data_IF_589763314112
#
_entry.id   IF_589763314112
#
_cell.length_a   1.000
_cell.length_b   1.000
_cell.length_c   1.000
_cell.angle_alpha   90.00
_cell.angle_beta   90.00
_cell.angle_gamma   90.00
#
_symmetry.space_group_name_H-M   'P 1'
#
loop_
_entity.id
_entity.type
_entity.pdbx_description
1 polymer ?
#
# COMPACT_ATOMS: atom_id res chain seq x y z
N UNK A 1 5.92 36.79 1.92
CA UNK A 1 5.83 36.34 3.30
C UNK A 1 6.73 34.90 3.56
N UNK A 2 7.50 34.75 4.18
CA UNK A 2 7.91 33.09 4.75
C UNK A 2 7.38 32.66 5.60
N UNK A 3 7.08 31.95 4.79
CA UNK A 3 6.01 30.62 5.99
C UNK A 3 6.68 30.29 7.61
N UNK A 4 5.97 30.39 8.48
CA UNK A 4 6.98 30.34 9.81
C UNK A 4 7.08 28.60 9.98
N UNK A 5 8.31 28.42 10.05
CA UNK A 5 8.19 26.70 10.08
C UNK A 5 7.38 26.10 11.73
N UNK A 6 6.58 25.05 11.49
CA UNK A 6 5.87 24.83 12.61
C UNK A 6 6.94 24.39 13.66
N UNK A 7 6.79 24.59 15.21
CA UNK A 7 7.40 24.28 15.99
C UNK A 7 7.68 22.67 17.09
N UNK A 8 8.51 21.91 17.44
CA UNK A 8 8.00 20.88 17.96
C UNK A 8 7.23 20.50 18.50
N UNK A 9 6.68 21.20 19.64
CA UNK A 9 5.64 21.72 20.05
C UNK A 9 4.32 21.65 19.34
N UNK A 10 4.11 22.14 18.41
CA UNK A 10 2.88 22.20 17.67
C UNK A 10 2.45 20.63 16.44
N UNK A 11 4.30 20.28 16.59
CA UNK A 11 3.81 18.87 15.68
C UNK A 11 3.26 18.08 16.71
N UNK A 12 3.93 17.87 17.99
CA UNK A 12 3.45 16.67 19.07
C UNK A 12 2.05 17.04 19.67
N UNK A 13 1.64 18.19 19.46
CA UNK A 13 -0.28 18.77 20.12
C UNK A 13 -0.62 17.70 18.40
N UNK A 14 -0.40 18.00 17.53
CA UNK A 14 -1.50 17.48 16.31
C UNK A 14 -1.27 16.07 16.65
N UNK A 15 0.16 15.47 16.64
CA UNK A 15 -0.02 14.30 16.49
C UNK A 15 -0.57 13.46 17.89
N UNK A 16 -0.57 14.04 18.72
CA UNK A 16 -1.17 13.82 19.87
C UNK A 16 -2.97 13.74 19.84
N UNK A 17 -3.33 14.46 19.46
CA UNK A 17 -4.90 15.15 18.84
C UNK A 17 -5.10 13.92 17.80
N UNK A 18 -4.16 14.01 17.10
CA UNK A 18 -4.77 12.60 15.99
C UNK A 18 -4.49 11.49 16.60
N UNK A 19 -3.73 10.88 17.71
CA UNK A 19 -3.73 9.59 18.24
C UNK A 19 -4.74 9.46 19.20
N UNK A 20 -5.14 10.50 19.93
CA UNK A 20 -6.23 10.59 20.89
C UNK A 20 -7.52 10.41 20.15
N UNK A 21 -7.70 10.68 18.92
CA UNK A 21 -9.16 10.45 18.47
C UNK A 21 -8.70 8.97 17.57
N UNK A 22 -8.19 8.97 16.92
CA UNK A 22 -7.82 7.81 15.54
C UNK A 22 -7.56 6.61 16.04
N UNK A 23 -6.92 6.78 17.35
CA UNK A 23 -5.76 5.00 17.77
C UNK A 23 -4.64 5.13 17.15
N UNK A 24 -4.05 3.81 17.61
CA UNK A 24 -3.20 3.48 16.63
C UNK A 24 -3.55 2.88 15.48
N UNK A 25 -3.58 3.39 13.76
CA UNK A 25 -3.85 3.29 12.85
C UNK A 25 -3.15 2.07 12.27
N UNK A 26 -2.28 0.85 12.87
CA UNK A 26 -1.71 -0.09 12.20
C UNK A 26 -1.65 -0.04 10.96
N UNK A 27 -0.77 1.15 10.31
CA UNK A 27 -1.16 2.14 8.95
C UNK A 27 -1.11 1.36 8.09
N UNK A 28 -0.66 -0.01 7.94
CA UNK A 28 -1.09 -1.05 6.80
C UNK A 28 -0.82 -2.54 7.39
N UNK A 29 -2.07 -2.84 7.08
CA UNK A 29 -2.66 -4.60 7.84
C UNK A 29 -2.13 -5.57 6.46
N UNK A 30 -0.49 -5.60 6.88
CA UNK A 30 -0.31 -6.89 5.83
C UNK A 30 -1.47 -7.94 5.57
N UNK A 31 -1.68 -8.36 4.34
CA UNK A 31 -3.29 -9.26 4.61
C UNK A 31 -2.12 -10.84 4.33
N UNK A 32 -1.04 -10.63 3.51
CA UNK A 32 -1.07 -12.55 2.39
C UNK A 32 0.43 -12.63 3.09
N UNK A 33 1.50 -12.18 3.33
CA UNK A 33 3.10 -12.33 3.60
C UNK A 33 3.37 -11.87 4.82
N UNK A 34 3.33 -12.02 6.35
CA UNK A 34 3.80 -11.11 7.30
C UNK A 34 5.05 -11.17 7.61
N UNK A 35 6.10 -12.26 6.76
CA UNK A 35 7.57 -12.41 6.92
C UNK A 35 8.46 -11.32 6.30
N UNK A 36 9.17 -12.20 4.85
CA UNK A 36 10.14 -11.31 4.65
C UNK A 36 9.63 -10.68 3.11
N UNK A 37 8.42 -11.07 2.49
CA UNK A 37 7.76 -10.55 1.77
C UNK A 37 6.64 -9.67 2.35
N UNK A 38 6.68 -9.08 3.15
CA UNK A 38 5.44 -7.90 3.49
C UNK A 38 5.58 -6.58 3.19
N UNK A 39 6.88 -6.40 2.69
CA UNK A 39 7.01 -5.09 2.30
C UNK A 39 6.64 -5.40 0.36
N UNK A 40 6.40 -6.37 -0.01
CA UNK A 40 6.09 -6.52 -1.39
C UNK A 40 4.69 -5.84 -1.24
N UNK A 41 3.92 -6.47 -0.54
CA UNK A 41 2.20 -6.18 -0.27
C UNK A 41 2.37 -4.34 -0.46
N UNK A 42 2.79 -3.54 0.33
CA UNK A 42 3.22 -2.18 0.34
C UNK A 42 3.94 -1.34 -0.37
N UNK A 43 4.68 -1.82 -1.27
CA UNK A 43 5.09 -1.33 -2.73
C UNK A 43 4.13 -1.69 -3.48
N UNK A 44 3.84 -2.37 -3.90
CA UNK A 44 2.59 -3.06 -4.76
C UNK A 44 1.54 -2.54 -4.66
N UNK A 45 0.92 -2.38 -3.19
CA UNK A 45 -0.50 -1.48 -3.04
C UNK A 45 -0.34 0.11 -3.47
N UNK A 46 1.13 0.64 -2.91
CA UNK A 46 1.43 2.33 -3.26
C UNK A 46 1.58 2.55 -4.79
N UNK A 47 1.91 1.44 -5.28
CA UNK A 47 1.69 1.67 -7.12
C UNK A 47 0.62 1.57 -7.67
N UNK A 48 -0.07 0.27 -7.54
CA UNK A 48 -1.62 0.47 -7.94
C UNK A 48 -2.42 1.58 -7.58
N UNK A 49 -2.82 2.15 -6.37
CA UNK A 49 -3.56 3.30 -5.90
C UNK A 49 -2.95 4.59 -6.89
N UNK A 50 -2.37 4.96 -7.24
CA UNK A 50 -2.47 5.87 -8.10
C UNK A 50 -3.11 6.05 -8.93
N UNK A 51 -4.07 4.94 -9.56
CA UNK A 51 -4.79 5.26 -10.73
C UNK A 51 -6.05 4.46 -10.69
N UNK A 52 -6.47 4.73 -9.36
CA UNK A 52 -7.79 3.68 -8.88
C UNK A 52 -8.40 3.88 -7.70
N UNK A 53 -9.29 3.24 -6.92
CA UNK A 53 -9.76 3.36 -5.53
C UNK A 53 -9.23 1.97 -4.55
N UNK A 54 -8.63 2.32 -3.65
CA UNK A 54 -8.26 1.13 -2.77
C UNK A 54 -9.36 -0.27 -2.58
N UNK A 55 -10.71 -0.29 -2.81
CA UNK A 55 -10.75 -1.45 -3.23
C UNK A 55 -10.35 -2.38 -4.81
N UNK A 56 -10.16 -1.22 -5.54
CA UNK A 56 -9.35 -1.68 -6.60
C UNK A 56 -8.07 -2.26 -6.58
N UNK A 57 -7.43 -1.84 -5.61
CA UNK A 57 -5.89 -2.10 -5.38
C UNK A 57 -6.45 -3.42 -4.53
N UNK A 58 -7.05 -3.69 -3.73
CA UNK A 58 -7.54 -4.72 -2.96
C UNK A 58 -7.77 -6.33 -3.67
N UNK A 59 -8.37 -6.42 -4.97
CA UNK A 59 -8.83 -7.08 -5.49
C UNK A 59 -7.67 -7.08 -6.80
N UNK A 60 -6.43 -6.45 -7.21
CA UNK A 60 -6.02 -6.76 -7.98
C UNK A 60 -4.64 -7.35 -7.21
N UNK A 61 -4.15 -6.87 -5.39
CA UNK A 61 -3.53 -7.95 -4.64
C UNK A 61 -3.75 -9.11 -4.79
N UNK A 62 -5.36 -9.15 -4.15
CA UNK A 62 -6.19 -10.68 -4.06
C UNK A 62 -5.70 -11.43 -5.55
N UNK A 63 -5.67 -10.67 -6.80
CA UNK A 63 -5.73 -11.60 -7.69
C UNK A 63 -3.99 -12.03 -8.26
N UNK A 64 -3.26 -11.40 -8.40
CA UNK A 64 -1.93 -11.08 -7.40
C UNK A 64 -1.22 -12.66 -6.93
N UNK A 65 -2.04 -12.65 -5.91
CA UNK A 65 -1.52 -13.76 -4.99
C UNK A 65 -2.55 -15.15 -5.33
N UNK A 66 -3.23 -15.14 -5.67
CA UNK A 66 -4.24 -16.43 -6.39
C UNK A 66 -3.43 -16.80 -7.69
N UNK A 67 -3.20 -16.07 -8.08
CA UNK A 67 -2.11 -16.53 -9.51
C UNK A 67 -1.03 -16.87 -9.25
N UNK A 68 -0.21 -17.06 -8.05
CA UNK A 68 0.68 -17.36 -7.20
C UNK A 68 2.28 -16.03 -7.45
N UNK A 69 1.84 -14.86 -8.06
CA UNK A 69 2.58 -14.05 -8.51
C UNK A 69 2.67 -12.92 -7.33
N UNK A 70 3.39 -13.31 -6.58
CA UNK A 70 3.55 -12.52 -5.10
C UNK A 70 5.18 -12.87 -4.78
N UNK A 71 5.67 -11.18 -4.43
CA UNK A 71 6.54 -11.20 -4.14
C UNK A 71 7.69 -10.80 -5.24
N UNK A 72 8.58 -10.06 -4.97
CA UNK A 72 9.58 -9.42 -6.14
C UNK A 72 10.09 -10.11 -7.10
N UNK A 73 10.13 -11.59 -6.96
CA UNK A 73 11.12 -12.47 -7.95
C UNK A 73 9.88 -13.22 -8.65
N UNK A 74 8.57 -13.24 -7.69
CA UNK A 74 7.68 -13.86 -8.62
C UNK A 74 6.78 -13.04 -10.33
N UNK A 75 7.04 -11.43 -9.54
CA UNK A 75 6.58 -10.90 -10.71
C UNK A 75 7.36 -10.74 -11.75
N UNK A 76 8.87 -10.84 -11.32
CA UNK A 76 10.10 -10.82 -12.81
C UNK A 76 9.79 -11.98 -13.30
N UNK A 77 9.40 -12.68 -12.82
CA UNK A 77 9.37 -14.13 -13.85
C UNK A 77 8.12 -14.67 -14.20
N UNK A 78 7.12 -13.81 -13.76
CA UNK A 78 5.54 -13.90 -14.76
C UNK A 78 5.39 -13.31 -15.77
N UNK A 79 4.99 -13.95 -16.67
CA UNK A 79 4.70 -13.15 -18.31
C UNK A 79 3.66 -12.12 -17.71
N UNK A 80 4.07 -10.74 -18.77
CA UNK A 80 3.11 -9.57 -18.74
C UNK A 80 1.77 -9.80 -19.02
N UNK A 81 1.29 -10.99 -19.40
CA UNK A 81 -0.31 -10.70 -20.35
C UNK A 81 -1.02 -11.32 -18.51
N UNK A 82 -0.17 -12.30 -17.88
CA UNK A 82 -0.69 -13.17 -16.62
C UNK A 82 -0.65 -11.75 -15.47
N UNK A 83 0.43 -10.74 -15.25
CA UNK A 83 0.50 -9.52 -14.77
C UNK A 83 -0.62 -8.45 -15.30
N UNK A 84 -0.88 -8.11 -16.06
CA UNK A 84 -1.48 -7.23 -16.86
C UNK A 84 -3.27 -7.93 -16.28
N UNK A 85 -3.55 -9.42 -16.46
CA UNK A 85 -5.03 -10.07 -16.20
C UNK A 85 -5.04 -9.47 -14.69
N UNK A 86 -3.96 -10.06 -13.48
CA UNK A 86 -4.42 -9.83 -12.43
C UNK A 86 -4.53 -8.52 -11.81
N UNK A 87 -3.82 -7.64 -12.40
CA UNK A 87 -4.15 -5.95 -12.10
C UNK A 87 -5.18 -5.29 -12.70
N UNK A 88 -5.63 -6.24 -13.48
CA UNK A 88 -6.39 -5.20 -14.80
C UNK A 88 -7.87 -4.44 -13.77
N UNK A 89 -8.11 -4.79 -12.50
CA UNK A 89 -8.75 -4.23 -11.79
C UNK A 89 -8.35 -2.37 -11.12
N UNK A 90 -7.08 -2.37 -11.43
CA UNK A 90 -6.30 -1.21 -10.80
C UNK A 90 -6.23 0.02 -11.99
N UNK A 91 -6.54 -0.72 -13.23
CA UNK A 91 -6.74 0.42 -14.13
C UNK A 91 -5.25 0.68 -14.87
N UNK A 92 -4.99 0.79 -15.52
CA UNK A 92 -3.57 0.98 -16.30
C UNK A 92 -3.36 2.04 -17.54
#
# INVERSE_FOLDING_TARGET
>A
MSATEPTTELLLEIYQRLLGNMGRRNWWPVRYDSGADAGFEIAAGAILVQNTSWSNVERALANLHQAGIWGYQAVYDADDAAIVEAIRSSGY
#
